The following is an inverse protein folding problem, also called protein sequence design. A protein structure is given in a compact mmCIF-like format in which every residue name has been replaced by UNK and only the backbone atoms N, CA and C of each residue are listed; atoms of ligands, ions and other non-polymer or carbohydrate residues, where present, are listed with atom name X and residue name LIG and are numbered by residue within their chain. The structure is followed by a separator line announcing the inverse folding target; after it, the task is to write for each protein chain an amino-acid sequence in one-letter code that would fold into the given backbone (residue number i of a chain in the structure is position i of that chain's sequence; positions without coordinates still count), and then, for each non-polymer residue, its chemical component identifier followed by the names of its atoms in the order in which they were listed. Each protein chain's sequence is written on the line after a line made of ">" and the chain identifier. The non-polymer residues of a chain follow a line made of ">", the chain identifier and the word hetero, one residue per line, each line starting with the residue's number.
data_IF_892585881641
#
_entry.id   IF_892585881641
#
_cell.length_a   1.000
_cell.length_b   1.000
_cell.length_c   1.000
_cell.angle_alpha   90.00
_cell.angle_beta   90.00
_cell.angle_gamma   90.00
#
_symmetry.space_group_name_H-M   'P 1'
#
loop_
_entity.id
_entity.type
_entity.pdbx_description
1 polymer ?
#
# COMPACT_ATOMS: atom_id res chain seq x y z
N UNK A 1 7.10 10.38 2.00
CA UNK A 1 6.15 9.60 1.35
C UNK A 1 5.32 8.39 1.56
N UNK A 2 4.42 7.62 1.14
CA UNK A 2 3.89 6.49 1.33
C UNK A 2 4.83 5.10 1.66
N UNK A 3 5.55 5.26 0.77
CA UNK A 3 6.76 3.86 0.54
C UNK A 3 7.24 4.15 2.04
N UNK A 4 8.08 5.33 2.46
CA UNK A 4 8.98 5.87 3.73
C UNK A 4 7.95 5.43 5.01
N UNK A 5 6.85 6.22 5.20
CA UNK A 5 6.11 5.14 6.42
C UNK A 5 5.64 3.58 6.17
N UNK A 6 5.30 3.41 5.34
CA UNK A 6 5.09 1.93 5.03
C UNK A 6 6.41 1.05 5.43
N UNK A 7 8.00 1.23 4.65
CA UNK A 7 8.88 0.89 5.18
C UNK A 7 9.12 1.13 6.74
N UNK A 8 8.89 2.36 7.32
CA UNK A 8 9.04 2.76 8.62
C UNK A 8 8.60 1.83 9.45
N UNK A 9 6.80 1.67 9.24
CA UNK A 9 5.74 0.81 10.31
C UNK A 9 6.75 -1.05 10.07
N UNK A 10 6.59 -1.22 8.99
CA UNK A 10 7.42 -2.41 8.74
C UNK A 10 8.78 -2.63 9.44
N UNK A 11 10.04 -1.91 9.10
CA UNK A 11 10.92 -2.22 10.22
C UNK A 11 10.66 -2.33 11.80
N UNK A 12 9.42 -1.72 12.30
CA UNK A 12 9.40 -1.37 13.36
C UNK A 12 8.71 -2.39 14.07
N UNK A 13 7.94 -2.88 13.55
CA UNK A 13 6.42 -3.82 13.96
C UNK A 13 6.56 -5.10 13.91
N UNK A 14 7.51 -5.48 12.18
CA UNK A 14 7.45 -6.42 11.87
C UNK A 14 6.63 -7.57 11.80
N UNK A 15 5.05 -7.08 11.87
CA UNK A 15 4.20 -7.64 11.03
C UNK A 15 3.87 -7.47 9.82
N UNK A 16 2.44 -8.70 9.54
CA UNK A 16 2.14 -8.31 7.93
C UNK A 16 1.44 -6.91 8.10
N UNK A 17 1.47 -6.27 6.87
CA UNK A 17 0.95 -4.96 6.49
C UNK A 17 0.23 -4.84 4.92
N UNK A 18 -1.11 -4.26 5.33
CA UNK A 18 -1.54 -4.01 4.06
C UNK A 18 -1.96 -2.34 3.70
N UNK A 19 -1.17 -2.00 2.79
CA UNK A 19 -1.32 -0.43 2.76
C UNK A 19 -2.59 -0.10 1.95
N UNK A 20 -3.75 0.90 2.46
CA UNK A 20 -4.83 1.29 1.91
C UNK A 20 -4.84 2.69 1.49
N UNK A 21 -5.69 2.89 0.44
CA UNK A 21 -5.66 4.34 -0.22
C UNK A 21 -7.34 4.47 0.47
N UNK A 22 -7.52 5.23 1.48
CA UNK A 22 -8.81 5.01 2.17
C UNK A 22 -9.74 6.10 1.22
N UNK A 23 -10.60 6.08 1.25
CA UNK A 23 -11.78 7.65 0.35
C UNK A 23 -10.92 7.48 -0.98
N UNK A 24 -11.34 6.12 -1.82
CA UNK A 24 -10.72 6.09 -3.15
C UNK A 24 -11.63 6.81 -4.39
N UNK A 25 -12.83 7.05 -3.65
CA UNK A 25 -14.19 7.64 -4.39
C UNK A 25 -14.12 8.99 -4.19
N UNK A 26 -12.94 10.07 -3.88
CA UNK A 26 -12.89 11.42 -4.23
C UNK A 26 -11.65 11.23 -5.37
N UNK A 27 -11.18 10.56 -5.62
CA UNK A 27 -10.80 10.74 -7.12
C UNK A 27 -11.16 10.65 -8.29
N UNK A 28 -11.09 11.01 -9.08
CA UNK A 28 -11.06 10.85 -10.31
C UNK A 28 -10.52 9.75 -10.85
N UNK A 29 -10.62 8.92 -12.07
CA UNK A 29 -10.35 7.91 -12.34
C UNK A 29 -8.89 7.49 -13.07
N UNK A 30 -8.38 8.71 -13.45
CA UNK A 30 -7.12 9.34 -14.07
C UNK A 30 -6.06 9.01 -12.41
N UNK A 31 -6.77 10.27 -11.75
CA UNK A 31 -5.87 10.21 -10.56
C UNK A 31 -5.63 9.02 -9.48
N UNK A 32 -6.47 8.58 -9.63
CA UNK A 32 -6.62 7.20 -9.36
C UNK A 32 -5.59 6.05 -9.80
N UNK A 33 -5.80 5.98 -11.22
CA UNK A 33 -4.61 5.00 -12.13
C UNK A 33 -2.98 5.58 -11.68
N UNK A 34 -2.78 7.14 -11.53
CA UNK A 34 -1.70 8.06 -11.20
C UNK A 34 -1.34 7.32 -10.12
N UNK A 35 -1.65 7.34 -8.93
CA UNK A 35 -1.36 7.15 -7.89
C UNK A 35 -1.36 5.56 -7.33
N UNK A 36 -2.11 4.39 -8.28
CA UNK A 36 -1.84 2.84 -8.07
C UNK A 36 -0.42 2.91 -8.93
N UNK A 37 -0.66 3.64 -10.21
CA UNK A 37 0.52 3.22 -11.19
C UNK A 37 2.02 3.71 -9.97
N UNK A 38 2.03 4.23 -9.53
CA UNK A 38 3.32 5.02 -8.48
C UNK A 38 3.64 3.40 -7.58
N UNK A 39 2.66 3.04 -7.10
CA UNK A 39 2.46 1.93 -6.23
C UNK A 39 2.92 0.84 -6.67
N UNK A 40 3.01 0.87 -8.11
CA UNK A 40 3.06 -0.66 -8.77
C UNK A 40 4.57 -0.79 -9.63
N UNK A 41 4.91 0.86 -10.09
CA UNK A 41 6.07 0.94 -10.72
C UNK A 41 6.92 2.63 -10.12
N UNK A 42 7.92 1.58 -9.77
CA UNK A 42 8.89 2.43 -9.62
C UNK A 42 9.44 4.16 -10.21
N UNK A 43 9.62 3.32 -11.51
CA UNK A 43 10.04 4.33 -12.57
C UNK A 43 8.77 5.49 -12.83
N UNK A 44 7.73 5.50 -12.76
CA UNK A 44 6.64 6.12 -12.86
C UNK A 44 6.25 7.38 -11.35
N UNK A 45 6.74 6.47 -10.00
CA UNK A 45 7.19 6.99 -8.72
C UNK A 45 8.05 8.43 -9.34
N UNK A 46 9.13 7.99 -9.06
CA UNK A 46 10.34 8.50 -9.91
C UNK A 46 10.50 9.51 -10.49
N UNK A 47 10.10 9.61 -11.72
CA UNK A 47 9.48 10.30 -13.22
C UNK A 47 8.64 11.70 -11.83
N UNK A 48 7.72 11.13 -11.20
CA UNK A 48 6.70 11.96 -10.64
C UNK A 48 7.60 13.26 -9.75
N UNK A 49 8.21 12.23 -8.56
CA UNK A 49 8.94 12.93 -7.84
C UNK A 49 10.22 14.10 -8.60
N UNK A 50 10.78 13.38 -9.56
CA UNK A 50 11.95 14.35 -10.11
C UNK A 50 11.30 15.13 -11.66
N UNK A 51 9.81 15.61 -11.68
CA UNK A 51 9.04 16.44 -13.07
C UNK A 51 9.24 17.42 -12.51
N UNK A 52 9.52 18.37 -11.47
CA UNK A 52 9.51 19.72 -11.04
C UNK A 52 11.14 20.26 -10.96
N UNK A 53 11.00 21.28 -10.99
CA UNK A 53 13.04 21.37 -11.12
C UNK A 53 13.33 21.22 -9.44
N UNK A 54 14.78 20.54 -9.58
CA UNK A 54 15.28 20.44 -8.15
C UNK A 54 15.50 20.67 -7.45
N UNK A 55 14.64 20.31 -6.34
CA UNK A 55 14.54 21.56 -4.86
C UNK A 55 15.23 20.23 -4.20
N UNK A 56 15.62 21.02 -3.24
CA UNK A 56 16.95 20.09 -1.82
C UNK A 56 15.73 19.20 -1.28
N UNK A 57 14.40 19.46 -1.27
CA UNK A 57 13.42 18.46 -1.24
C UNK A 57 13.56 16.90 -1.78
N UNK A 58 12.85 17.57 -2.94
CA UNK A 58 12.96 16.34 -4.47
C UNK A 58 14.14 15.09 -4.00
N UNK A 59 15.90 16.00 -4.02
CA UNK A 59 16.70 15.43 -4.07
C UNK A 59 16.74 14.61 -2.71
N UNK A 60 16.42 15.03 -1.60
CA UNK A 60 16.25 14.19 -0.32
C UNK A 60 15.44 13.19 -0.20
N UNK A 61 13.87 13.28 -1.34
CA UNK A 61 12.77 12.49 -1.27
C UNK A 61 13.51 11.44 -2.17
N UNK A 62 14.08 11.42 -3.12
CA UNK A 62 14.72 10.66 -4.57
C UNK A 62 15.49 9.65 -3.76
N UNK A 63 16.73 10.14 -2.58
CA UNK A 63 17.86 9.30 -2.80
C UNK A 63 16.76 8.39 -1.37
N UNK A 64 16.21 8.60 -0.37
CA UNK A 64 15.44 7.95 0.33
C UNK A 64 14.58 6.90 -0.56
N UNK A 65 13.53 7.38 -1.33
CA UNK A 65 13.47 6.10 -2.50
C UNK A 65 14.29 5.20 -2.68
N UNK A 66 14.99 5.69 -3.46
CA UNK A 66 16.42 4.50 -3.73
C UNK A 66 16.59 3.38 -2.69
N UNK A 67 16.98 3.98 -1.57
CA UNK A 67 17.64 3.46 -0.17
C UNK A 67 16.45 2.79 -0.25
N UNK A 68 15.17 2.99 0.32
CA UNK A 68 14.06 1.77 0.30
C UNK A 68 13.71 0.90 -0.78
N UNK A 69 14.14 1.28 -1.84
CA UNK A 69 13.74 0.39 -2.90
C UNK A 69 14.90 -0.70 -2.53
N UNK A 70 16.05 -0.85 -2.16
CA UNK A 70 17.20 -1.94 -1.91
C UNK A 70 16.23 -3.01 -0.75
N UNK A 71 15.55 -1.97 -0.37
CA UNK A 71 14.95 -3.52 1.25
C UNK A 71 14.15 -4.40 0.69
N UNK A 72 13.62 -4.17 -0.72
CA UNK A 72 12.23 -4.89 -0.93
C UNK A 72 11.38 -4.62 -2.32
N UNK A 73 9.97 -5.43 -2.34
CA UNK A 73 9.27 -5.01 -3.47
C UNK A 73 8.34 -3.92 -2.40
N UNK A 74 8.10 -2.36 -3.17
CA UNK A 74 6.77 -1.89 -2.70
C UNK A 74 5.88 -2.69 -2.26
N UNK A 75 5.22 -2.48 -0.98
CA UNK A 75 3.72 -3.35 -0.33
C UNK A 75 3.12 -2.10 -1.40
N UNK A 76 2.55 -3.00 -2.16
CA UNK A 76 0.99 -2.16 -3.17
C UNK A 76 -0.36 -2.11 -2.25
N UNK A 77 -0.67 -0.91 -2.89
CA UNK A 77 -1.79 -0.07 -2.65
C UNK A 77 -3.28 -0.27 -2.86
N UNK A 78 -4.21 -1.04 -1.72
CA UNK A 78 -5.52 -1.17 -2.26
C UNK A 78 -6.40 0.30 -1.95
N UNK A 79 -6.89 0.55 -3.16
CA UNK A 79 -7.96 1.38 -3.11
C UNK A 79 -8.60 1.16 -2.36
N UNK A 80 -10.12 2.03 -1.54
CA UNK A 80 -10.63 1.86 -0.87
C UNK A 80 -11.95 2.68 -0.24
N UNK A 81 -13.26 3.07 -0.24
CA UNK A 81 -14.23 4.08 -0.12
C UNK A 81 -14.71 3.06 1.04
N UNK A 82 -15.15 3.48 2.19
CA UNK A 82 -15.98 3.58 3.03
C UNK A 82 -16.96 4.23 2.69
N UNK A 83 -17.83 4.71 1.84
CA UNK A 83 -18.86 5.40 1.25
C UNK A 83 -19.92 4.30 0.49
N UNK A 84 -19.14 4.06 -0.73
CA UNK A 84 -19.44 3.10 -1.58
C UNK A 84 -19.98 1.92 -1.37
N UNK A 85 -18.42 1.12 -0.51
CA UNK A 85 -18.45 0.03 0.12
C UNK A 85 -17.04 -0.96 -1.27
N UNK A 86 -16.37 0.34 -2.06
CA UNK A 86 -15.37 -0.58 -3.15
C UNK A 86 -13.99 -0.70 -2.45
N UNK A 87 -13.59 -1.91 -2.89
CA UNK A 87 -12.14 -2.09 -2.38
C UNK A 87 -12.43 -2.96 -1.20
N UNK A 88 -13.44 -3.47 -0.80
CA UNK A 88 -13.51 -3.61 1.20
C UNK A 88 -13.48 -5.23 1.41
N UNK A 89 -14.09 -5.77 0.33
CA UNK A 89 -13.62 -7.67 0.10
C UNK A 89 -12.30 -7.48 -0.03
N UNK A 90 -11.83 -7.47 -1.19
CA UNK A 90 -10.31 -6.83 -1.41
C UNK A 90 -9.19 -6.95 0.24
N UNK A 91 -10.29 -6.25 0.50
CA UNK A 91 -9.30 -5.78 2.20
C UNK A 91 -9.58 -6.60 2.61
N UNK A 92 -10.97 -7.33 3.11
CA UNK A 92 -11.43 -8.26 3.75
C UNK A 92 -10.50 -9.99 3.61
N UNK A 93 -10.07 -10.12 2.09
CA UNK A 93 -9.85 -11.14 1.17
C UNK A 93 -8.11 -11.21 1.82
N UNK A 94 -7.62 -9.79 2.52
CA UNK A 94 -5.91 -9.44 2.53
C UNK A 94 -5.86 -10.04 3.50
N UNK A 95 -6.91 -9.46 4.59
CA UNK A 95 -7.17 -9.82 5.86
C UNK A 95 -6.64 -11.23 5.88
N UNK A 96 -7.74 -12.27 5.35
CA UNK A 96 -8.04 -13.78 5.65
C UNK A 96 -6.42 -14.48 5.61
N UNK A 97 -5.98 -13.55 3.85
CA UNK A 97 -4.47 -14.04 3.64
C UNK A 97 -3.51 -14.28 4.74
N UNK A 98 -3.19 -12.89 4.94
CA UNK A 98 -2.44 -13.05 6.56
C UNK A 98 -2.62 -13.68 7.82
N UNK A 99 -3.87 -13.80 8.21
CA UNK A 99 -4.14 -14.38 9.08
C UNK A 99 -4.82 -15.86 9.44
N UNK A 100 -4.98 -16.37 8.28
CA UNK A 100 -5.66 -17.73 7.93
C UNK A 100 -4.79 -18.30 6.95
N UNK A 101 -4.06 -17.83 6.20
CA UNK A 101 -2.96 -18.31 5.07
C UNK A 101 -3.36 -18.55 3.45
N UNK A 102 -4.81 -17.68 4.01
CA UNK A 102 -5.86 -18.03 2.52
C UNK A 102 -6.47 -19.20 2.60
N UNK A 103 -6.62 -19.94 4.09
CA UNK A 103 -8.04 -20.77 3.99
C UNK A 103 -9.37 -19.75 4.48
N UNK A 104 -10.58 -20.42 4.01
CA UNK A 104 -11.73 -19.75 4.40
C UNK A 104 -12.36 -19.90 5.75
N UNK A 105 -11.60 -18.89 6.82
CA UNK A 105 -12.91 -18.86 7.83
C UNK A 105 -14.35 -19.10 8.14
N UNK A 106 -14.68 -20.61 7.19
CA UNK A 106 -16.13 -20.76 7.74
C UNK A 106 -16.23 -21.20 9.21
N UNK A 107 -17.46 -20.45 9.99
CA UNK A 107 -17.42 -20.55 11.65
C UNK A 107 -17.64 -21.83 11.87
N UNK A 108 -17.63 -22.82 11.32
CA UNK A 108 -16.91 -24.60 12.08
C UNK A 108 -15.81 -24.61 12.18
N UNK A 109 -14.95 -23.60 11.73
CA UNK A 109 -13.36 -24.14 11.61
C UNK A 109 -12.78 -23.09 13.18
N UNK A 110 -13.94 -21.86 13.77
CA UNK A 110 -12.77 -21.26 14.86
C UNK A 110 -12.42 -22.24 15.81
N UNK A 111 -10.89 -22.32 16.25
CA UNK A 111 -10.19 -22.65 17.83
C UNK A 111 -11.57 -23.37 19.12
N UNK A 112 -11.65 -24.02 18.86
CA UNK A 112 -12.98 -24.47 19.99
C UNK A 112 -12.11 -24.32 21.66
N UNK A 113 -12.14 -23.05 21.67
CA UNK A 113 -11.74 -22.67 23.26
C UNK A 113 -11.58 -23.76 23.85
N UNK A 114 -11.09 -24.58 24.23
CA UNK A 114 -10.88 -25.12 25.61
C UNK A 114 -10.42 -24.43 26.93
#
# INVERSE_FOLDING_TARGET
>A
SLAMLSATVEFRFRLPMVNLLAKSDVLTPAQLEEVLGWSEDRERLYEAVTRDSPTPDVQLSTELFRAIETMGPLLGLLPTSAKDGSGLEAFYQSCQRVFAGGEDLEPSHAPTTD
#
